data_IF_441845081549
#
_entry.id   IF_441845081549
#
_cell.length_a   1.000
_cell.length_b   1.000
_cell.length_c   1.000
_cell.angle_alpha   90.00
_cell.angle_beta   90.00
_cell.angle_gamma   90.00
#
_symmetry.space_group_name_H-M   'P 1'
#
loop_
_entity.id
_entity.type
_entity.pdbx_description
1 polymer ?
#
# COMPACT_ATOMS: atom_id res chain seq x y z
N UNK A 1 -31.24 -34.16 42.11
CA UNK A 1 -29.81 -34.98 41.06
C UNK A 1 -29.59 -33.45 40.48
N UNK A 2 -29.24 -32.10 40.16
CA UNK A 2 -29.98 -31.50 38.91
C UNK A 2 -28.40 -31.63 38.05
N UNK A 3 -27.98 -31.90 36.74
CA UNK A 3 -27.62 -31.64 36.19
C UNK A 3 -26.99 -30.52 35.51
N UNK A 4 -26.02 -30.32 35.00
CA UNK A 4 -25.29 -28.91 34.98
C UNK A 4 -25.50 -28.61 33.30
N UNK A 5 -25.32 -28.28 32.66
CA UNK A 5 -25.73 -26.79 31.99
C UNK A 5 -24.22 -26.23 31.36
N UNK A 6 -23.68 -26.85 30.45
CA UNK A 6 -22.03 -26.17 30.15
C UNK A 6 -22.17 -25.27 29.29
N UNK A 7 -21.99 -23.63 29.50
CA UNK A 7 -22.75 -22.79 28.57
C UNK A 7 -20.81 -22.58 27.97
N UNK A 8 -20.27 -22.98 26.95
CA UNK A 8 -19.02 -22.72 26.29
C UNK A 8 -19.12 -21.54 26.39
N UNK A 9 -18.22 -20.45 26.85
CA UNK A 9 -17.60 -18.96 26.57
C UNK A 9 -17.14 -18.75 26.15
N UNK A 10 -17.43 -18.60 24.31
CA UNK A 10 -16.53 -18.50 23.51
C UNK A 10 -15.69 -16.70 24.08
N UNK A 11 -14.57 -17.16 24.30
CA UNK A 11 -13.22 -16.18 24.51
C UNK A 11 -12.80 -14.85 23.78
N UNK A 12 -13.65 -13.79 23.37
CA UNK A 12 -13.68 -12.99 22.50
C UNK A 12 -11.87 -12.28 22.71
N UNK A 13 -11.00 -12.60 21.89
CA UNK A 13 -9.96 -11.89 21.90
C UNK A 13 -9.50 -10.48 21.96
N UNK A 14 -9.01 -10.21 23.19
CA UNK A 14 -9.10 -8.39 23.53
C UNK A 14 -7.26 -8.59 22.61
N UNK A 15 -7.34 -8.30 21.49
CA UNK A 15 -5.73 -8.03 20.33
C UNK A 15 -6.02 -6.43 20.60
N UNK A 16 -5.72 -5.58 21.25
CA UNK A 16 -5.95 -4.27 20.95
C UNK A 16 -4.77 -3.91 19.86
N UNK A 17 -5.64 -3.65 18.53
CA UNK A 17 -5.24 -3.01 17.65
C UNK A 17 -5.51 -1.14 17.59
N UNK A 18 -4.34 -0.32 17.16
CA UNK A 18 -4.83 0.68 16.96
C UNK A 18 -5.07 1.21 15.61
N UNK A 19 -5.83 -0.02 14.74
CA UNK A 19 -6.00 0.34 13.53
C UNK A 19 -7.98 0.28 13.65
N UNK A 20 -8.17 1.50 12.72
CA UNK A 20 -9.83 1.71 12.87
C UNK A 20 -10.37 -0.03 12.24
N UNK A 21 -11.82 0.31 13.10
CA UNK A 21 -12.71 -0.92 13.06
C UNK A 21 -13.39 -0.23 11.40
N UNK A 22 -13.34 -1.49 10.69
CA UNK A 22 -14.07 -1.37 9.44
C UNK A 22 -15.51 -0.96 9.26
N UNK A 23 -16.04 0.12 8.29
CA UNK A 23 -17.16 0.45 8.88
C UNK A 23 -17.65 -0.54 7.73
N UNK A 24 -17.67 -1.06 6.78
CA UNK A 24 -18.58 -2.11 5.78
C UNK A 24 -17.51 -3.52 5.22
N UNK A 25 -18.08 -4.15 4.87
CA UNK A 25 -17.43 -5.19 4.26
C UNK A 25 -16.67 -4.57 3.05
N UNK A 26 -16.75 -3.64 2.26
CA UNK A 26 -16.04 -3.65 0.99
C UNK A 26 -14.69 -2.31 1.83
N UNK A 27 -14.92 -1.64 3.03
CA UNK A 27 -13.91 -1.04 3.25
C UNK A 27 -12.79 -2.15 3.88
N UNK A 28 -13.37 -3.09 4.54
CA UNK A 28 -12.51 -4.51 4.95
C UNK A 28 -11.66 -4.64 3.71
N UNK A 29 -12.21 -4.89 2.59
CA UNK A 29 -11.50 -5.69 1.41
C UNK A 29 -10.57 -5.32 0.57
N UNK A 30 -10.81 -3.75 0.86
CA UNK A 30 -9.98 -2.54 -0.18
C UNK A 30 -8.81 -2.43 1.02
N UNK A 31 -8.72 -2.52 2.21
CA UNK A 31 -7.70 -2.15 2.99
C UNK A 31 -6.98 -3.34 3.11
N UNK A 32 -7.91 -5.14 2.85
CA UNK A 32 -7.02 -6.36 2.99
C UNK A 32 -6.09 -6.25 1.66
N UNK A 33 -6.87 -5.65 0.57
CA UNK A 33 -6.25 -5.83 -0.85
C UNK A 33 -4.77 -5.10 -1.10
N UNK A 34 -5.21 -3.21 -0.68
CA UNK A 34 -4.19 -2.98 -0.58
C UNK A 34 -2.85 -3.55 0.27
N UNK A 35 -3.13 -4.16 1.65
CA UNK A 35 -2.23 -4.84 1.92
C UNK A 35 -1.30 -6.03 1.58
N UNK A 36 -2.02 -6.49 1.00
CA UNK A 36 -1.74 -7.96 0.39
C UNK A 36 -0.71 -7.63 -0.93
N UNK A 37 -1.26 -6.17 -1.19
CA UNK A 37 -0.57 -5.68 -2.92
C UNK A 37 0.85 -5.15 -1.92
N UNK A 38 0.67 -4.72 -0.85
CA UNK A 38 2.09 -4.04 -0.37
C UNK A 38 2.83 -4.69 0.18
N UNK A 39 2.37 -5.86 0.68
CA UNK A 39 3.64 -7.13 0.87
C UNK A 39 4.26 -7.54 -0.40
N UNK A 40 3.69 -7.23 -1.73
CA UNK A 40 4.32 -8.35 -2.71
C UNK A 40 4.77 -6.68 -3.28
N UNK A 41 5.08 -5.61 -2.81
CA UNK A 41 5.86 -4.53 -3.62
C UNK A 41 7.05 -4.14 -3.27
N UNK A 42 7.61 -4.94 -2.23
CA UNK A 42 9.27 -4.76 -1.83
C UNK A 42 9.35 -3.51 -1.15
N UNK A 43 8.75 -1.83 -1.30
CA UNK A 43 8.84 -1.26 -0.96
C UNK A 43 7.65 -0.75 0.20
N UNK A 44 7.06 -1.66 0.81
CA UNK A 44 6.50 -2.11 2.00
C UNK A 44 7.01 -2.25 3.14
N UNK A 45 7.47 -1.77 4.54
CA UNK A 45 8.51 -1.94 5.32
C UNK A 45 7.53 -2.30 6.99
N UNK A 46 6.43 -2.72 6.89
CA UNK A 46 5.49 -3.50 7.83
C UNK A 46 5.81 -2.05 8.97
N UNK A 47 5.61 -2.90 10.46
CA UNK A 47 5.79 -2.01 11.76
C UNK A 47 7.20 -0.98 11.42
N UNK A 48 7.56 -0.59 10.61
CA UNK A 48 8.57 0.80 10.52
C UNK A 48 8.94 1.85 11.35
N UNK A 49 9.40 2.08 12.50
CA UNK A 49 9.29 3.55 13.12
C UNK A 49 9.59 4.62 12.28
N UNK A 50 9.22 5.73 12.59
CA UNK A 50 9.43 6.79 11.94
C UNK A 50 11.01 7.54 11.74
N UNK A 51 11.91 7.49 13.05
CA UNK A 51 13.22 7.57 13.58
C UNK A 51 13.91 6.35 12.12
N UNK A 52 13.40 5.32 12.07
CA UNK A 52 14.08 4.28 11.30
C UNK A 52 13.93 4.45 9.82
N UNK A 53 12.67 4.62 9.55
CA UNK A 53 12.70 5.13 7.85
C UNK A 53 13.45 6.34 7.64
N UNK A 54 13.32 7.01 8.16
CA UNK A 54 14.04 8.82 8.21
C UNK A 54 15.70 8.25 8.03
N UNK A 55 16.23 7.60 8.68
CA UNK A 55 17.60 7.04 8.92
C UNK A 55 18.02 6.27 7.53
N UNK A 56 17.03 5.31 7.13
CA UNK A 56 16.91 4.67 5.85
C UNK A 56 17.36 5.73 4.64
N UNK A 57 16.29 6.11 4.66
CA UNK A 57 16.23 7.53 3.61
C UNK A 57 17.21 8.46 3.61
N UNK A 58 17.93 8.62 4.69
CA UNK A 58 18.75 10.30 4.81
C UNK A 58 19.84 10.19 3.85
N UNK A 59 20.51 9.14 3.04
CA UNK A 59 21.46 8.61 2.28
C UNK A 59 20.44 8.56 1.14
N UNK A 60 19.09 8.31 0.36
CA UNK A 60 18.72 7.69 -0.48
C UNK A 60 18.63 9.30 -1.76
N UNK A 61 18.60 8.73 -2.68
CA UNK A 61 18.25 9.60 -3.60
C UNK A 61 17.13 10.77 -3.24
N UNK A 62 17.00 11.89 -4.16
CA UNK A 62 15.96 12.92 -4.15
C UNK A 62 14.49 12.19 -4.42
N UNK A 63 13.50 12.16 -3.57
CA UNK A 63 12.47 11.44 -3.97
C UNK A 63 12.22 9.93 -3.70
N UNK A 64 12.83 9.55 -3.24
CA UNK A 64 13.25 8.26 -2.89
C UNK A 64 12.15 7.42 -1.51
N UNK A 65 11.47 6.85 -1.14
CA UNK A 65 10.21 6.69 -0.58
C UNK A 65 9.68 5.19 -0.55
N UNK A 66 9.20 4.96 1.27
CA UNK A 66 8.68 3.75 0.84
C UNK A 66 7.68 4.22 2.14
N UNK A 67 6.54 2.75 1.78
CA UNK A 67 5.22 2.80 2.98
C UNK A 67 5.58 1.97 4.18
N UNK A 68 5.32 1.93 5.29
CA UNK A 68 4.91 1.96 6.14
C UNK A 68 4.19 2.00 7.37
N UNK A 69 3.35 1.02 8.18
CA UNK A 69 2.45 1.07 9.14
C UNK A 69 2.34 2.63 9.35
N UNK A 70 1.13 3.04 10.21
CA UNK A 70 1.27 3.85 10.92
C UNK A 70 1.09 3.78 12.57
N UNK A 71 1.61 4.63 13.48
CA UNK A 71 1.78 4.16 14.51
C UNK A 71 0.22 4.93 15.21
N UNK A 72 -0.30 6.05 14.50
CA UNK A 72 -1.23 6.73 15.09
C UNK A 72 -2.64 6.04 14.96
N UNK A 73 -3.25 5.83 16.12
CA UNK A 73 -4.90 5.59 16.23
C UNK A 73 -5.66 5.95 14.78
N UNK A 74 -6.24 4.96 14.46
CA UNK A 74 -7.31 4.94 13.31
C UNK A 74 -6.47 5.09 11.89
N UNK A 75 -5.28 4.73 12.10
CA UNK A 75 -4.61 5.29 10.23
C UNK A 75 -3.61 4.05 10.14
N UNK A 76 -4.12 3.24 9.34
CA UNK A 76 -2.93 2.01 8.52
C UNK A 76 -1.93 2.40 7.86
N UNK A 77 -1.92 3.11 7.10
CA UNK A 77 -0.61 3.50 6.45
C UNK A 77 0.32 4.54 6.44
N UNK A 78 1.43 4.83 6.12
CA UNK A 78 2.55 6.06 6.35
C UNK A 78 3.19 6.22 5.11
N UNK A 79 3.12 7.29 4.45
CA UNK A 79 4.23 7.40 3.49
C UNK A 79 5.70 8.24 3.69
N UNK A 80 6.87 7.23 3.65
CA UNK A 80 7.73 8.06 3.92
C UNK A 80 8.54 8.58 2.97
N UNK A 81 9.69 9.55 2.80
CA UNK A 81 10.17 9.73 1.32
C UNK A 81 11.09 10.98 1.50
N UNK A 82 12.29 11.16 0.95
CA UNK A 82 13.18 12.02 0.65
C UNK A 82 13.38 13.20 -0.09
N UNK A 83 12.89 14.13 0.73
CA UNK A 83 12.46 15.65 0.37
C UNK A 83 13.69 16.54 0.19
N UNK A 84 13.39 17.41 -0.51
CA UNK A 84 14.44 18.26 -0.54
C UNK A 84 15.36 19.04 0.77
N UNK A 85 14.32 19.19 2.03
CA UNK A 85 15.07 18.94 3.35
C UNK A 85 15.28 18.00 3.76
N UNK A 86 15.34 16.90 3.45
CA UNK A 86 15.43 15.66 4.17
C UNK A 86 14.17 14.29 4.03
N UNK A 87 14.22 14.17 5.02
CA UNK A 87 13.18 12.93 4.88
C UNK A 87 12.01 13.15 5.65
N UNK A 88 10.83 12.95 5.31
CA UNK A 88 9.75 13.68 6.40
C UNK A 88 8.35 12.32 5.91
N UNK A 89 7.94 12.37 6.81
CA UNK A 89 6.70 11.40 6.64
C UNK A 89 5.28 11.77 6.78
N UNK A 90 4.30 11.38 6.08
CA UNK A 90 2.92 12.09 5.82
C UNK A 90 2.05 10.93 5.54
N UNK A 91 0.88 10.60 6.91
CA UNK A 91 -0.07 10.04 6.54
C UNK A 91 -1.01 9.72 5.40
N UNK A 92 -1.31 8.11 4.98
CA UNK A 92 -2.01 8.08 4.22
C UNK A 92 -3.47 7.92 5.20
N UNK A 93 -4.58 9.00 4.73
CA UNK A 93 -5.69 8.58 5.23
C UNK A 93 -6.74 7.80 4.41
N UNK A 94 -7.81 6.97 4.59
CA UNK A 94 -8.64 6.22 4.38
C UNK A 94 -9.70 6.55 4.87
N UNK A 95 -10.89 7.39 3.62
CA UNK A 95 -12.18 7.57 3.68
C UNK A 95 -12.94 7.25 2.30
N UNK A 96 -14.01 7.42 3.15
CA UNK A 96 -15.42 6.86 1.65
C UNK A 96 -14.56 6.08 0.32
N UNK A 97 -14.21 4.72 0.47
CA UNK A 97 -13.53 4.37 -0.14
C UNK A 97 -12.17 4.72 -0.78
N UNK A 98 -11.45 5.58 -0.79
CA UNK A 98 -10.56 6.12 -1.19
C UNK A 98 -9.37 6.59 -0.16
N UNK A 99 -8.20 6.66 -1.02
CA UNK A 99 -6.76 7.17 -0.18
C UNK A 99 -6.54 8.29 -0.75
N UNK A 100 -5.84 9.24 0.51
CA UNK A 100 -5.69 10.76 0.31
C UNK A 100 -4.17 11.04 1.35
N UNK A 101 -3.40 12.01 1.07
CA UNK A 101 -2.22 12.13 1.74
C UNK A 101 -2.96 13.12 3.10
N UNK A 102 -2.41 13.01 4.36
CA UNK A 102 -3.55 13.93 5.14
C UNK A 102 -2.89 15.57 4.72
N UNK A 103 -4.05 16.38 5.34
CA UNK A 103 -4.10 17.67 4.60
C UNK A 103 -4.50 17.88 3.19
N UNK A 104 -4.40 16.97 2.26
CA UNK A 104 -4.80 16.97 0.87
C UNK A 104 -5.78 16.83 0.58
N UNK A 105 -6.96 17.65 -0.30
CA UNK A 105 -7.98 16.71 -0.53
C UNK A 105 -7.95 16.12 -1.84
N UNK A 106 -7.10 15.61 -2.54
CA UNK A 106 -7.16 14.89 -3.66
C UNK A 106 -7.30 14.02 -3.18
N UNK A 107 -8.26 12.55 -3.73
CA UNK A 107 -8.62 11.43 -3.10
C UNK A 107 -8.37 10.36 -4.35
N UNK A 108 -8.05 9.22 -4.24
CA UNK A 108 -7.54 7.81 -5.08
C UNK A 108 -8.25 6.78 -4.96
N UNK A 109 -8.50 5.87 -5.58
CA UNK A 109 -9.59 4.62 -5.64
C UNK A 109 -8.78 4.15 -5.19
N UNK A 110 -6.98 4.07 -5.02
CA UNK A 110 -6.55 2.75 -4.77
C UNK A 110 -5.35 3.57 -3.99
N UNK A 111 -4.21 3.18 -3.09
CA UNK A 111 -2.82 3.84 -2.61
C UNK A 111 -1.86 3.46 -3.51
N UNK A 112 -1.65 2.60 -4.62
CA UNK A 112 -1.32 2.55 -5.42
C UNK A 112 -1.08 3.71 -6.75
N UNK A 113 -2.79 4.11 -7.20
CA UNK A 113 -2.87 5.04 -8.06
C UNK A 113 -2.49 6.54 -7.23
N UNK A 114 -2.53 6.95 -6.18
CA UNK A 114 -2.47 7.98 -5.37
C UNK A 114 -0.93 7.84 -5.14
N UNK A 115 0.28 7.07 -5.26
CA UNK A 115 1.80 6.80 -5.75
C UNK A 115 2.12 7.45 -6.66
N UNK A 116 1.23 6.69 -7.85
CA UNK A 116 1.69 7.04 -9.18
C UNK A 116 1.57 8.33 -9.65
N UNK A 117 0.73 8.97 -8.76
CA UNK A 117 -0.06 10.39 -8.95
C UNK A 117 1.04 11.42 -8.25
N UNK A 118 1.89 10.99 -6.94
CA UNK A 118 2.58 12.10 -7.03
C UNK A 118 4.34 11.68 -7.54
N UNK A 119 4.17 10.46 -8.02
CA UNK A 119 5.03 10.34 -8.94
C UNK A 119 5.50 10.84 -10.42
N UNK A 120 4.23 10.97 -11.02
CA UNK A 120 4.30 11.88 -12.08
C UNK A 120 4.00 12.86 -12.15
N UNK A 121 3.30 13.90 -10.96
CA UNK A 121 3.32 15.37 -10.58
C UNK A 121 4.51 16.16 -11.59
N UNK A 122 4.22 16.95 -11.76
CA UNK A 122 5.38 18.20 -12.02
C UNK A 122 6.37 18.56 -11.33
N UNK A 123 5.90 18.26 -9.55
CA UNK A 123 6.78 18.48 -8.93
C UNK A 123 7.94 17.34 -8.16
N UNK A 124 7.55 16.24 -9.02
CA UNK A 124 8.15 15.04 -8.69
C UNK A 124 8.36 14.59 -7.10
N UNK A 125 8.14 14.84 -6.57
CA UNK A 125 8.37 14.51 -5.41
C UNK A 125 8.35 13.00 -4.36
N UNK A 126 8.16 12.46 -5.66
CA UNK A 126 8.14 10.87 -5.43
C UNK A 126 9.08 10.38 -6.80
N UNK A 127 10.19 9.49 -6.79
CA UNK A 127 10.46 8.93 -7.77
C UNK A 127 10.67 7.35 -7.72
N UNK A 128 11.06 6.94 -6.67
CA UNK A 128 12.29 5.59 -6.49
C UNK A 128 11.54 4.91 -5.14
N UNK A 129 10.70 3.83 -5.53
CA UNK A 129 10.62 2.77 -4.27
C UNK A 129 11.61 2.40 -3.70
N UNK A 130 12.14 2.70 -2.18
CA UNK A 130 13.44 2.42 -1.75
C UNK A 130 12.86 0.59 -1.00
N UNK A 131 13.01 -0.04 -1.94
CA UNK A 131 12.83 -1.73 -1.15
C UNK A 131 13.68 -2.29 -0.83
N UNK A 132 13.14 -3.76 0.04
CA UNK A 132 13.92 -4.56 0.72
C UNK A 132 14.43 -5.29 -0.08
N UNK A 133 13.81 -5.89 -1.14
CA UNK A 133 14.39 -6.07 -2.50
C UNK A 133 14.60 -5.86 -3.73
N UNK A 134 15.58 -6.49 -4.62
CA UNK A 134 15.28 -6.15 -6.31
C UNK A 134 14.46 -6.59 -6.29
N UNK A 135 13.59 -5.96 -7.66
CA UNK A 135 12.50 -6.48 -8.24
C UNK A 135 12.68 -8.11 -9.15
N UNK A 136 12.33 -9.19 -9.61
CA UNK A 136 12.34 -9.91 -10.12
C UNK A 136 12.37 -9.32 -11.71
N UNK A 137 12.80 -10.34 -12.96
CA UNK A 137 12.50 -9.95 -14.15
C UNK A 137 11.06 -10.01 -14.56
N UNK A 138 10.50 -10.85 -13.55
CA UNK A 138 8.95 -11.08 -13.85
C UNK A 138 7.90 -9.98 -13.48
N UNK A 139 8.28 -9.16 -12.95
CA UNK A 139 8.06 -8.23 -12.41
C UNK A 139 8.70 -6.47 -12.89
N UNK A 140 9.67 -6.40 -13.03
CA UNK A 140 10.15 -5.56 -14.43
C UNK A 140 9.39 -5.99 -15.69
N UNK A 141 9.30 -6.88 -16.05
CA UNK A 141 8.06 -7.05 -17.15
C UNK A 141 7.06 -6.54 -17.13
N UNK A 142 6.09 -7.05 -16.14
CA UNK A 142 4.85 -6.74 -15.78
C UNK A 142 4.88 -5.33 -15.72
N UNK A 143 5.70 -4.16 -15.17
CA UNK A 143 5.83 -2.90 -15.05
C UNK A 143 6.06 -2.22 -16.36
N UNK A 144 6.74 -2.68 -17.53
CA UNK A 144 6.83 -2.79 -17.92
C UNK A 144 5.47 -2.46 -19.35
N UNK A 145 5.13 -3.54 -19.38
CA UNK A 145 3.91 -4.14 -19.98
C UNK A 145 2.64 -3.26 -20.19
N UNK A 146 2.21 -2.62 -18.13
CA UNK A 146 1.54 -2.35 -18.03
C UNK A 146 1.50 -0.57 -18.13
N UNK A 147 2.83 -0.36 -18.06
CA UNK A 147 3.00 1.29 -18.98
C UNK A 147 2.51 1.44 -20.37
N UNK A 148 2.87 0.43 -20.76
CA UNK A 148 2.67 0.49 -22.27
C UNK A 148 0.66 0.37 -22.52
N UNK A 149 0.35 -0.73 -22.12
CA UNK A 149 -0.92 -1.19 -22.33
C UNK A 149 -1.93 -0.35 -21.62
N UNK A 150 -1.52 0.83 -20.57
CA UNK A 150 -2.47 1.63 -19.75
C UNK A 150 -3.67 1.31 -19.35
N UNK A 151 -4.59 -0.11 -19.73
CA UNK A 151 -5.74 0.26 -19.22
C UNK A 151 -5.70 -1.18 -19.00
N UNK A 152 -6.67 -2.20 -17.80
CA UNK A 152 -5.97 -3.21 -17.37
C UNK A 152 -7.32 -3.89 -18.29
N UNK A 153 -8.55 -3.11 -19.05
CA UNK A 153 -9.43 -3.77 -20.36
C UNK A 153 -8.56 -4.27 -21.66
N UNK A 154 -7.31 -3.66 -21.40
CA UNK A 154 -6.22 -3.72 -23.09
C UNK A 154 -5.67 -5.61 -22.46
N UNK A 155 -5.43 -6.07 -21.46
CA UNK A 155 -4.55 -7.08 -20.74
C UNK A 155 -4.97 -7.77 -21.25
N UNK A 156 -6.98 -7.86 -21.20
CA UNK A 156 -7.04 -9.55 -21.82
C UNK A 156 -7.10 -9.58 -23.57
N UNK A 157 -6.23 -8.23 -23.93
CA UNK A 157 -5.94 -8.38 -25.66
C UNK A 157 -4.77 -9.21 -26.12
N UNK A 158 -4.09 -9.14 -25.04
CA UNK A 158 -2.82 -9.77 -24.80
C UNK A 158 -2.22 -11.20 -25.43
N UNK A 159 -1.65 -11.60 -26.57
CA UNK A 159 -1.54 -12.89 -26.84
C UNK A 159 -0.90 -13.55 -25.85
N UNK A 160 -0.71 -13.97 -24.82
CA UNK A 160 0.13 -14.26 -23.88
C UNK A 160 -0.95 -15.34 -23.14
N UNK A 161 -0.57 -16.42 -22.28
CA UNK A 161 -1.52 -16.98 -21.41
C UNK A 161 -2.59 -16.65 -20.34
N UNK A 162 -3.66 -16.99 -19.79
CA UNK A 162 -4.41 -16.53 -18.66
C UNK A 162 -3.74 -16.22 -17.49
N UNK A 163 -2.79 -17.29 -17.54
CA UNK A 163 -2.24 -17.13 -16.16
C UNK A 163 -1.11 -16.04 -15.76
N UNK A 164 -0.59 -15.71 -17.27
CA UNK A 164 0.21 -14.31 -17.66
C UNK A 164 -0.82 -13.32 -17.23
N UNK A 165 -1.64 -13.33 -17.52
CA UNK A 165 -2.76 -12.27 -17.71
C UNK A 165 -3.02 -11.93 -16.64
N UNK A 166 -3.46 -12.96 -15.55
CA UNK A 166 -3.65 -13.12 -14.41
C UNK A 166 -2.55 -12.69 -13.03
N UNK A 167 -1.07 -12.82 -13.69
CA UNK A 167 0.05 -12.08 -13.16
C UNK A 167 0.10 -10.79 -13.17
N UNK A 168 -0.51 -10.21 -14.46
CA UNK A 168 -0.41 -8.84 -14.75
C UNK A 168 -1.40 -7.98 -14.27
N UNK A 169 -2.58 -8.42 -13.82
CA UNK A 169 -3.79 -8.10 -13.10
C UNK A 169 -3.64 -8.15 -11.80
N UNK A 170 -2.68 -9.11 -11.13
CA UNK A 170 -2.42 -8.66 -9.56
C UNK A 170 -1.93 -7.71 -9.30
N UNK A 171 -0.80 -7.06 -10.02
CA UNK A 171 -0.54 -5.58 -9.26
C UNK A 171 -0.46 -4.64 -10.62
N UNK A 172 -1.49 -4.39 -10.79
CA UNK A 172 -1.61 -3.58 -11.80
C UNK A 172 -1.16 -2.07 -12.18
N UNK A 173 0.18 -1.48 -11.55
CA UNK A 173 0.53 -0.56 -11.46
C UNK A 173 1.80 -0.41 -11.95
N UNK A 174 2.38 0.89 -12.62
CA UNK A 174 3.41 1.88 -13.45
C UNK A 174 4.46 1.89 -12.50
N UNK A 175 4.65 1.70 -11.50
CA UNK A 175 5.59 2.34 -9.68
C UNK A 175 6.86 1.03 -9.79
#
# INVERSE_FOLDING_TARGET
TMAHSHTSTVTRSTYTTHFPTFTSKEDCDIITDTAAKLERSGFYWGPLGVEEAHRMLQSAPLGSFLIRDSRQKGVFFTLSYKGKCGPLSIRIDYKQLKFSLSGNQRAFPTLFALLEHYINSPKKSLSIPYRKWEPTLQELCRRRIMDLCGEKSQVSELPVTHVVQEFLLEFPFKL
#
